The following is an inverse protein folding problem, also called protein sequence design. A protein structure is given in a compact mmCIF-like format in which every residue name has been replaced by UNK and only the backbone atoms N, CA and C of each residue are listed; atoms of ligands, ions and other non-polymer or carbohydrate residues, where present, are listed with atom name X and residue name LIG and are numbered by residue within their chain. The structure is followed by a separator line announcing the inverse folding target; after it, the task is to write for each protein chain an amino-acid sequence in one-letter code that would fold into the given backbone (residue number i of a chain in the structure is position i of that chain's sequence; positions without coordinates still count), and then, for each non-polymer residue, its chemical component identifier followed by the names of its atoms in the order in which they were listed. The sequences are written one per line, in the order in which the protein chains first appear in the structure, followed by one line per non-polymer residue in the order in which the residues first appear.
data_IF_738593730078
#
_entry.id   IF_738593730078
#
_cell.length_a   1.000
_cell.length_b   1.000
_cell.length_c   1.000
_cell.angle_alpha   90.00
_cell.angle_beta   90.00
_cell.angle_gamma   90.00
#
_symmetry.space_group_name_H-M   'P 1'
#
loop_
_entity.id
_entity.type
_entity.pdbx_description
1 polymer ?
#
# COMPACT_ATOMS: atom_id res chain seq x y z
N UNK A 1 -29.11 -11.84 -45.33
CA UNK A 1 -30.05 -12.44 -46.95
C UNK A 1 -28.86 -11.75 -48.16
N UNK A 2 -28.58 -13.36 -49.24
CA UNK A 2 -28.36 -12.67 -50.08
C UNK A 2 -29.57 -12.65 -50.56
N UNK A 3 -30.07 -11.69 -51.74
CA UNK A 3 -31.25 -11.91 -53.21
C UNK A 3 -30.18 -12.29 -53.97
N UNK A 4 -30.75 -12.94 -55.30
CA UNK A 4 -30.58 -13.31 -56.65
C UNK A 4 -32.12 -12.73 -57.60
N UNK A 5 -31.58 -12.36 -58.32
CA UNK A 5 -33.24 -11.90 -59.39
C UNK A 5 -33.18 -13.52 -60.18
N UNK A 6 -34.42 -14.68 -60.20
CA UNK A 6 -34.63 -15.50 -60.62
C UNK A 6 -35.88 -14.71 -61.66
N UNK A 7 -35.19 -15.58 -63.01
CA UNK A 7 -36.20 -14.78 -64.44
C UNK A 7 -36.78 -16.30 -65.16
N UNK A 8 -38.14 -16.64 -65.34
CA UNK A 8 -38.31 -17.66 -66.17
C UNK A 8 -37.86 -16.91 -67.68
N UNK A 9 -36.77 -18.05 -68.07
CA UNK A 9 -36.82 -17.77 -69.66
C UNK A 9 -37.15 -19.26 -70.52
N UNK A 10 -37.43 -18.75 -71.48
CA UNK A 10 -37.69 -19.31 -72.89
C UNK A 10 -36.22 -19.67 -73.88
N UNK A 11 -35.80 -20.38 -73.90
CA UNK A 11 -34.48 -20.62 -75.14
C UNK A 11 -35.24 -20.92 -76.25
N UNK A 12 -35.28 -20.17 -77.43
CA UNK A 12 -35.94 -20.60 -78.53
C UNK A 12 -35.14 -20.68 -79.80
N UNK A 13 -33.48 -20.21 -79.62
CA UNK A 13 -31.89 -21.09 -80.44
C UNK A 13 -31.24 -20.70 -79.59
N UNK A 14 -29.94 -21.12 -80.28
CA UNK A 14 -28.82 -20.99 -79.48
C UNK A 14 -28.02 -19.52 -79.42
N UNK A 15 -28.94 -18.40 -79.49
CA UNK A 15 -28.51 -16.69 -78.75
C UNK A 15 -29.87 -16.18 -78.79
N UNK A 16 -31.27 -17.18 -78.67
CA UNK A 16 -32.20 -16.17 -78.87
C UNK A 16 -33.29 -16.42 -77.76
N UNK A 17 -33.26 -15.60 -76.52
CA UNK A 17 -34.17 -16.03 -75.03
C UNK A 17 -34.96 -15.19 -75.21
N UNK A 18 -36.58 -15.34 -74.70
CA UNK A 18 -37.33 -14.70 -74.22
C UNK A 18 -37.72 -15.11 -72.69
N UNK A 19 -38.26 -13.70 -71.78
CA UNK A 19 -38.21 -13.77 -70.43
C UNK A 19 -39.84 -14.15 -70.54
N UNK A 20 -40.51 -14.97 -69.78
CA UNK A 20 -41.99 -14.58 -69.76
C UNK A 20 -41.97 -14.73 -68.50
N UNK A 21 -43.54 -14.62 -68.34
CA UNK A 21 -43.87 -14.62 -66.42
C UNK A 21 -43.74 -15.66 -65.52
N UNK A 22 -43.35 -15.53 -64.38
CA UNK A 22 -42.94 -17.13 -63.59
C UNK A 22 -43.90 -17.71 -63.44
N UNK A 23 -45.55 -17.28 -63.88
CA UNK A 23 -46.48 -18.80 -63.85
C UNK A 23 -46.13 -19.71 -64.81
N UNK A 24 -44.99 -19.55 -65.71
CA UNK A 24 -44.79 -20.88 -66.38
C UNK A 24 -43.53 -21.51 -66.19
N UNK A 25 -42.52 -21.54 -65.02
CA UNK A 25 -41.65 -21.63 -64.72
C UNK A 25 -41.88 -22.19 -63.30
N UNK A 26 -43.01 -23.25 -62.69
CA UNK A 26 -43.78 -23.81 -61.27
C UNK A 26 -42.46 -24.18 -60.87
N UNK A 27 -41.76 -25.16 -62.05
CA UNK A 27 -41.07 -26.48 -61.37
C UNK A 27 -39.89 -26.03 -61.77
N UNK A 28 -38.94 -26.65 -60.58
CA UNK A 28 -37.37 -25.98 -60.33
C UNK A 28 -37.21 -25.09 -60.21
N UNK A 29 -38.26 -24.00 -59.55
CA UNK A 29 -37.69 -22.42 -59.45
C UNK A 29 -36.51 -22.55 -58.62
N UNK A 30 -35.86 -22.10 -58.58
CA UNK A 30 -34.47 -21.76 -57.83
C UNK A 30 -35.03 -20.95 -56.28
N UNK A 31 -34.18 -21.02 -55.32
CA UNK A 31 -34.58 -20.01 -54.42
C UNK A 31 -33.83 -19.02 -54.32
N UNK A 32 -34.77 -17.95 -54.16
CA UNK A 32 -34.27 -16.63 -54.64
C UNK A 32 -33.94 -15.90 -53.73
N UNK A 33 -34.33 -16.31 -52.23
CA UNK A 33 -34.00 -15.84 -51.09
C UNK A 33 -32.72 -16.73 -50.56
N UNK A 34 -32.03 -16.20 -49.92
CA UNK A 34 -30.75 -17.69 -49.32
C UNK A 34 -30.60 -17.08 -47.83
N UNK A 35 -30.25 -17.19 -46.82
CA UNK A 35 -29.54 -16.37 -45.32
C UNK A 35 -28.69 -16.75 -45.60
N UNK A 36 -27.83 -15.87 -45.47
CA UNK A 36 -26.48 -15.27 -45.57
C UNK A 36 -25.87 -15.34 -43.78
N UNK A 37 -24.29 -15.72 -43.89
CA UNK A 37 -24.09 -15.91 -42.29
C UNK A 37 -24.77 -16.52 -40.88
N UNK A 38 -25.34 -17.94 -42.09
CA UNK A 38 -25.70 -18.54 -40.79
C UNK A 38 -24.75 -19.34 -39.77
N UNK A 39 -23.55 -18.58 -39.94
CA UNK A 39 -22.71 -19.13 -39.00
C UNK A 39 -22.38 -17.69 -38.15
N UNK A 40 -22.62 -18.03 -36.61
CA UNK A 40 -22.82 -17.09 -35.85
C UNK A 40 -20.84 -16.75 -35.75
N UNK A 41 -20.93 -15.25 -35.76
CA UNK A 41 -19.08 -14.32 -36.07
C UNK A 41 -18.47 -15.12 -34.96
N UNK A 42 -17.41 -15.44 -35.48
CA UNK A 42 -16.49 -16.61 -34.51
C UNK A 42 -16.61 -15.14 -33.13
N UNK A 43 -16.19 -15.68 -31.77
CA UNK A 43 -15.91 -14.59 -30.83
C UNK A 43 -14.36 -13.71 -30.88
N UNK A 44 -14.53 -12.49 -30.32
CA UNK A 44 -13.28 -12.10 -30.40
C UNK A 44 -12.99 -11.21 -28.93
N UNK A 45 -11.56 -11.03 -28.93
CA UNK A 45 -11.05 -10.54 -27.87
C UNK A 45 -11.84 -9.05 -27.40
N UNK A 46 -11.85 -8.73 -26.26
CA UNK A 46 -12.36 -7.53 -25.90
C UNK A 46 -11.16 -7.53 -24.71
N UNK A 47 -10.71 -6.07 -24.56
CA UNK A 47 -10.11 -5.37 -23.29
C UNK A 47 -10.90 -4.50 -22.70
N UNK A 48 -10.56 -4.62 -21.33
CA UNK A 48 -10.57 -3.62 -20.18
C UNK A 48 -9.98 -2.65 -19.67
N UNK A 49 -10.59 -1.60 -19.54
CA UNK A 49 -9.62 -0.56 -19.26
C UNK A 49 -7.85 -1.12 -18.60
N UNK A 50 -7.23 -0.30 -18.56
CA UNK A 50 -6.26 -0.99 -17.69
C UNK A 50 -6.11 0.08 -16.34
N UNK A 51 -5.74 -0.82 -15.34
CA UNK A 51 -5.37 -0.54 -13.79
C UNK A 51 -4.05 0.47 -14.13
N UNK A 52 -4.16 1.22 -12.74
CA UNK A 52 -2.82 2.02 -12.62
C UNK A 52 -1.82 1.26 -12.49
N UNK A 53 -0.49 2.22 -12.50
CA UNK A 53 0.80 1.40 -12.37
C UNK A 53 0.90 1.30 -11.18
N UNK A 54 1.67 0.31 -10.99
CA UNK A 54 2.12 -0.31 -9.31
C UNK A 54 3.68 -0.47 -9.66
N UNK A 55 4.22 -0.04 -8.91
CA UNK A 55 4.23 0.66 -8.13
C UNK A 55 3.69 2.51 -8.32
N UNK A 56 3.30 3.48 -7.71
CA UNK A 56 2.91 4.44 -7.61
C UNK A 56 3.87 5.19 -8.42
N UNK A 57 5.03 4.79 -8.14
CA UNK A 57 6.17 5.64 -8.73
C UNK A 57 7.55 4.83 -9.70
N UNK A 58 8.21 5.31 -10.25
CA UNK A 58 9.32 5.02 -10.59
C UNK A 58 9.07 3.79 -11.83
N UNK A 59 9.78 2.59 -12.22
CA UNK A 59 9.46 1.31 -12.79
C UNK A 59 7.96 0.77 -12.85
N UNK A 60 7.12 0.25 -13.72
CA UNK A 60 6.16 -0.70 -12.57
C UNK A 60 5.36 -1.46 -13.90
N UNK A 61 4.17 -2.16 -13.58
CA UNK A 61 3.17 -2.38 -14.61
C UNK A 61 2.02 -1.91 -14.36
N UNK A 62 1.16 -2.41 -15.66
CA UNK A 62 -0.45 -1.64 -15.29
C UNK A 62 -0.86 -3.32 -15.93
N UNK A 63 -2.22 -3.85 -15.63
CA UNK A 63 -2.45 -5.06 -15.86
C UNK A 63 -4.15 -4.44 -16.35
N UNK A 64 -5.00 -5.30 -17.95
CA UNK A 64 -5.91 -5.17 -17.48
C UNK A 64 -6.71 -6.90 -17.88
N UNK A 65 -7.95 -6.80 -18.11
CA UNK A 65 -8.54 -7.92 -17.97
C UNK A 65 -8.97 -7.69 -19.84
N UNK A 66 -8.51 -9.57 -19.95
CA UNK A 66 -9.10 -9.29 -21.31
C UNK A 66 -9.51 -11.40 -21.87
N UNK A 67 -10.54 -10.37 -22.31
CA UNK A 67 -12.21 -11.46 -22.62
C UNK A 67 -12.41 -11.54 -23.63
N UNK A 68 -12.86 -12.76 -24.07
CA UNK A 68 -13.54 -13.54 -25.08
C UNK A 68 -14.82 -14.07 -25.02
N UNK A 69 -15.50 -12.62 -25.89
CA UNK A 69 -17.09 -12.51 -25.79
C UNK A 69 -16.81 -12.63 -27.33
N UNK A 70 -18.58 -13.53 -27.57
CA UNK A 70 -19.13 -13.30 -28.71
C UNK A 70 -19.12 -12.21 -29.69
N UNK A 71 -19.65 -12.18 -30.52
CA UNK A 71 -19.56 -11.06 -31.68
C UNK A 71 -20.28 -9.65 -31.24
N UNK A 72 -21.70 -9.74 -30.67
CA UNK A 72 -22.40 -9.03 -29.98
C UNK A 72 -22.24 -8.31 -28.81
N UNK A 73 -21.35 -8.87 -28.21
CA UNK A 73 -20.72 -8.93 -26.53
C UNK A 73 -21.63 -9.53 -25.59
N UNK A 74 -22.56 -10.09 -25.88
CA UNK A 74 -23.38 -10.19 -25.00
C UNK A 74 -22.99 -11.71 -24.23
N UNK A 75 -22.48 -12.65 -24.34
CA UNK A 75 -21.73 -14.21 -23.96
C UNK A 75 -20.00 -13.78 -23.82
N UNK A 76 -19.60 -14.25 -23.01
CA UNK A 76 -18.55 -14.28 -22.54
C UNK A 76 -18.29 -16.01 -22.09
N UNK A 77 -16.72 -16.41 -23.29
CA UNK A 77 -16.30 -17.39 -23.38
C UNK A 77 -15.06 -17.77 -23.33
N UNK A 78 -14.75 -18.93 -22.49
CA UNK A 78 -13.44 -19.37 -22.01
C UNK A 78 -11.79 -19.08 -23.08
N UNK A 79 -11.11 -18.78 -22.84
CA UNK A 79 -10.28 -17.87 -23.33
C UNK A 79 -9.71 -18.94 -24.91
N UNK A 80 -10.21 -20.10 -24.71
CA UNK A 80 -9.35 -21.29 -25.99
C UNK A 80 -10.17 -20.96 -27.07
N UNK A 81 -11.24 -20.32 -26.89
CA UNK A 81 -12.34 -20.57 -28.05
C UNK A 81 -12.37 -18.86 -29.10
N UNK A 82 -11.08 -18.04 -28.49
CA UNK A 82 -10.77 -16.58 -29.41
C UNK A 82 -9.29 -17.27 -29.31
N UNK A 83 -8.85 -16.95 -30.93
CA UNK A 83 -7.49 -16.89 -31.13
C UNK A 83 -6.40 -16.74 -30.60
N UNK A 84 -5.65 -17.89 -30.00
CA UNK A 84 -4.21 -17.12 -29.36
C UNK A 84 -3.26 -15.80 -29.36
N UNK A 85 -2.79 -16.49 -31.07
CA UNK A 85 -2.03 -15.35 -31.66
C UNK A 85 -2.94 -14.00 -31.80
N UNK A 86 -3.94 -13.46 -31.17
CA UNK A 86 -4.50 -12.26 -31.55
C UNK A 86 -4.80 -11.93 -30.23
N UNK A 87 -4.30 -12.60 -29.21
CA UNK A 87 -4.85 -12.21 -27.52
C UNK A 87 -3.74 -10.85 -27.37
N UNK A 88 -4.56 -9.93 -26.97
CA UNK A 88 -3.62 -9.04 -26.76
C UNK A 88 -3.12 -9.12 -25.37
N UNK A 89 -2.04 -7.86 -25.05
CA UNK A 89 -1.23 -7.97 -23.61
C UNK A 89 -2.21 -7.39 -23.02
N UNK A 90 -2.41 -8.54 -21.82
CA UNK A 90 -2.80 -8.11 -20.32
C UNK A 90 -1.95 -7.61 -19.50
N UNK A 91 -0.73 -7.11 -19.49
CA UNK A 91 0.52 -6.47 -18.59
C UNK A 91 0.96 -5.63 -19.41
N UNK A 92 1.22 -4.44 -19.30
CA UNK A 92 2.68 -3.92 -19.96
C UNK A 92 2.87 -2.80 -19.76
N UNK A 93 4.37 -2.40 -19.51
CA UNK A 93 5.53 -1.93 -18.34
C UNK A 93 4.73 0.07 -18.60
N UNK A 94 5.35 0.29 -17.33
CA UNK A 94 4.88 1.93 -17.02
C UNK A 94 6.26 2.56 -16.60
N UNK A 95 6.55 3.61 -16.49
CA UNK A 95 7.25 4.53 -15.63
C UNK A 95 6.55 5.71 -15.32
N UNK A 96 6.41 6.16 -13.77
CA UNK A 96 5.74 7.11 -13.21
C UNK A 96 7.64 7.85 -12.31
N UNK A 97 6.88 9.11 -12.23
CA UNK A 97 7.88 9.82 -11.63
C UNK A 97 8.80 9.06 -10.93
N UNK A 98 10.61 9.92 -10.07
CA UNK A 98 11.17 9.15 -9.35
C UNK A 98 10.39 8.75 -8.12
N UNK A 99 10.73 7.76 -7.42
CA UNK A 99 10.39 7.85 -6.36
C UNK A 99 10.67 8.47 -5.23
N UNK A 100 10.00 8.88 -4.09
CA UNK A 100 10.48 9.08 -2.97
C UNK A 100 11.63 9.06 -2.04
N UNK A 101 12.61 9.37 -1.91
CA UNK A 101 13.74 8.53 -1.23
C UNK A 101 13.28 8.51 0.17
N UNK A 102 14.18 7.31 0.59
CA UNK A 102 14.07 6.87 1.97
C UNK A 102 14.43 7.60 2.78
N UNK A 103 13.44 7.72 4.11
CA UNK A 103 13.36 8.32 4.88
C UNK A 103 14.06 7.76 6.28
N UNK A 104 14.17 8.33 7.53
CA UNK A 104 14.41 7.75 9.15
C UNK A 104 12.99 8.05 9.27
N UNK A 105 12.67 7.29 10.04
CA UNK A 105 11.52 6.87 10.69
C UNK A 105 11.76 7.13 11.93
N UNK A 106 11.58 8.00 12.88
CA UNK A 106 11.75 7.58 14.67
C UNK A 106 10.45 7.15 15.13
N UNK A 107 10.60 6.06 16.23
CA UNK A 107 9.90 5.22 16.63
C UNK A 107 9.31 6.07 17.97
N UNK A 108 8.68 5.74 18.90
CA UNK A 108 8.44 6.29 20.31
C UNK A 108 9.29 5.55 21.07
N UNK A 109 9.60 7.46 22.27
CA UNK A 109 10.71 6.84 23.15
C UNK A 109 10.17 6.33 24.20
N UNK A 110 11.29 4.91 24.55
CA UNK A 110 11.17 4.36 25.66
C UNK A 110 10.77 4.82 26.60
N UNK A 111 10.74 3.95 28.01
CA UNK A 111 10.81 4.34 29.38
C UNK A 111 11.92 5.08 29.90
N UNK A 112 11.88 6.27 30.47
CA UNK A 112 13.26 6.55 30.42
C UNK A 112 13.80 5.58 31.76
N UNK A 113 15.18 5.71 31.71
CA UNK A 113 16.19 4.52 32.11
C UNK A 113 16.17 4.68 34.11
N UNK A 114 15.52 5.99 34.70
CA UNK A 114 15.42 6.51 35.99
C UNK A 114 14.14 6.64 36.00
N UNK A 115 13.78 6.50 37.34
CA UNK A 115 12.90 6.34 37.96
C UNK A 115 12.03 7.33 38.60
N UNK A 116 13.48 8.61 38.83
CA UNK A 116 13.62 9.88 39.41
C UNK A 116 14.64 10.59 38.71
N UNK A 117 14.70 11.55 38.97
CA UNK A 117 15.50 12.82 38.60
C UNK A 117 16.25 12.42 36.86
N UNK A 118 17.47 12.20 36.42
CA UNK A 118 18.01 12.10 35.27
C UNK A 118 17.93 10.39 35.09
N UNK A 119 17.21 10.83 33.62
CA UNK A 119 18.04 9.42 33.51
C UNK A 119 18.02 9.08 31.61
N UNK A 120 18.00 8.47 30.81
CA UNK A 120 18.34 7.86 29.18
C UNK A 120 16.88 7.23 28.17
N UNK A 121 16.52 7.68 27.98
CA UNK A 121 15.71 7.11 26.75
C UNK A 121 16.33 6.49 25.67
N UNK A 122 15.57 5.67 25.26
CA UNK A 122 16.15 5.39 23.85
C UNK A 122 14.65 4.73 22.84
N UNK A 123 14.87 5.20 21.66
CA UNK A 123 13.80 4.45 20.50
C UNK A 123 14.44 4.07 19.10
N UNK A 124 13.49 3.13 18.98
CA UNK A 124 14.17 2.60 17.76
C UNK A 124 13.74 3.69 16.52
N UNK A 125 14.76 3.64 15.22
CA UNK A 125 14.98 4.47 14.48
C UNK A 125 15.45 3.73 12.89
N UNK A 126 14.43 3.87 12.11
CA UNK A 126 15.10 3.16 10.89
C UNK A 126 14.63 3.62 10.02
N UNK A 127 14.95 2.97 9.40
CA UNK A 127 15.58 4.22 7.46
C UNK A 127 14.24 2.94 6.82
N UNK A 128 13.11 3.51 6.00
CA UNK A 128 12.06 2.92 5.57
C UNK A 128 12.00 3.73 4.44
N UNK A 129 11.47 2.78 3.01
CA UNK A 129 11.18 3.21 1.86
C UNK A 129 9.92 4.26 1.81
N UNK A 130 9.10 4.58 0.64
CA UNK A 130 8.06 5.21 0.90
C UNK A 130 7.08 4.17 0.66
N UNK A 131 7.32 2.61 0.32
CA UNK A 131 6.76 1.97 0.69
C UNK A 131 6.44 0.57 2.32
N UNK A 132 7.30 1.74 2.85
CA UNK A 132 7.04 1.31 4.28
C UNK A 132 8.15 -0.22 4.58
N UNK A 133 8.73 -0.79 3.42
CA UNK A 133 10.24 -1.67 3.67
C UNK A 133 11.36 -1.21 4.28
N UNK A 134 11.68 -2.02 5.16
CA UNK A 134 13.41 -1.28 5.31
C UNK A 134 14.41 -1.24 3.74
N UNK A 135 14.85 -0.03 4.07
CA UNK A 135 16.17 0.45 3.49
C UNK A 135 17.94 1.00 3.83
N UNK A 136 18.56 0.89 2.86
CA UNK A 136 20.04 1.08 3.39
C UNK A 136 20.52 2.46 3.01
N UNK A 137 19.46 3.35 2.12
CA UNK A 137 19.96 4.27 1.11
C UNK A 137 19.63 5.52 2.05
N UNK A 138 19.34 5.62 3.20
CA UNK A 138 19.20 6.85 3.93
C UNK A 138 20.19 7.62 3.97
N UNK A 139 20.20 8.84 4.13
CA UNK A 139 21.65 9.67 4.86
C UNK A 139 21.23 9.82 5.91
N UNK A 140 22.66 9.39 6.33
CA UNK A 140 23.06 9.10 8.31
C UNK A 140 23.01 10.51 8.46
N UNK A 141 23.46 11.56 8.27
CA UNK A 141 23.53 13.16 8.50
C UNK A 141 22.33 13.65 9.06
N UNK A 142 21.03 12.62 8.54
CA UNK A 142 19.74 13.31 9.07
C UNK A 142 19.31 12.06 9.71
N UNK A 143 20.23 11.04 10.31
CA UNK A 143 19.15 10.13 11.31
C UNK A 143 19.19 10.96 12.59
N UNK A 144 18.03 10.62 13.20
CA UNK A 144 17.39 11.44 14.52
C UNK A 144 18.47 10.52 15.56
N UNK A 145 18.63 11.23 16.88
CA UNK A 145 19.06 10.54 17.58
C UNK A 145 18.19 9.10 18.29
N UNK A 146 19.08 8.21 18.51
CA UNK A 146 18.29 6.97 19.12
C UNK A 146 18.18 7.41 20.57
N UNK A 147 18.86 7.66 21.13
CA UNK A 147 19.14 8.16 22.78
C UNK A 147 18.71 9.42 23.04
N UNK A 148 18.31 9.90 24.20
CA UNK A 148 18.20 11.07 24.16
C UNK A 148 18.43 11.48 26.35
N UNK A 149 18.63 12.45 26.75
CA UNK A 149 18.21 12.33 28.09
C UNK A 149 17.09 12.37 28.90
N UNK A 150 16.19 12.39 29.57
CA UNK A 150 15.16 12.27 30.22
C UNK A 150 15.17 12.13 31.40
N UNK A 151 14.05 13.97 32.21
CA UNK A 151 13.94 13.83 33.22
C UNK A 151 12.71 13.52 34.32
N UNK A 152 12.61 12.25 34.89
CA UNK A 152 11.07 12.10 35.97
C UNK A 152 11.38 12.67 36.93
N UNK A 153 10.06 13.51 36.94
CA UNK A 153 9.75 13.97 38.58
C UNK A 153 10.04 13.23 39.53
N UNK A 154 10.85 13.74 40.59
CA UNK A 154 11.10 12.67 42.16
C UNK A 154 9.77 13.61 42.60
N UNK A 155 8.70 12.25 42.96
CA UNK A 155 8.04 12.88 44.21
C UNK A 155 9.25 12.86 45.44
N UNK A 156 8.76 13.77 46.52
CA UNK A 156 9.74 13.84 47.78
C UNK A 156 8.91 13.10 47.87
N UNK A 157 9.77 12.14 48.72
CA UNK A 157 9.34 10.81 49.54
C UNK A 157 7.99 11.83 50.57
N UNK A 158 7.32 11.43 51.12
CA UNK A 158 6.32 11.91 52.19
C UNK A 158 7.07 11.86 53.23
N UNK A 159 7.61 12.26 53.62
CA UNK A 159 7.95 12.33 55.46
C UNK A 159 7.32 13.32 55.59
N UNK A 160 6.06 12.80 56.32
CA UNK A 160 5.72 13.56 57.58
C UNK A 160 4.33 12.52 58.05
N UNK A 161 5.08 11.43 58.74
CA UNK A 161 3.72 11.53 60.43
C UNK A 161 4.48 11.10 60.95
N UNK A 162 5.17 12.30 61.76
CA UNK A 162 5.13 12.16 63.36
C UNK A 162 5.71 11.57 64.19
N UNK A 163 7.65 11.57 63.02
CA UNK A 163 8.56 10.93 64.16
C UNK A 163 9.39 12.19 64.46
N UNK A 164 10.01 12.55 65.45
CA UNK A 164 10.92 13.21 66.18
C UNK A 164 11.81 12.84 65.74
N UNK A 165 12.88 14.46 65.70
CA UNK A 165 13.88 14.56 64.40
C UNK A 165 14.82 13.79 65.72
N UNK A 166 15.08 12.58 64.81
CA UNK A 166 16.81 11.90 65.30
C UNK A 166 17.87 12.07 64.61
N UNK A 167 19.23 12.33 65.20
CA UNK A 167 20.27 11.81 64.37
C UNK A 167 20.07 10.76 63.71
N UNK A 168 21.06 10.24 62.74
CA UNK A 168 21.18 9.19 62.13
C UNK A 168 22.27 8.15 62.50
N UNK A 169 23.17 8.77 62.93
CA UNK A 169 24.15 8.35 64.06
C UNK A 169 24.84 9.72 64.51
N UNK A 170 24.68 9.27 66.18
CA UNK A 170 25.22 10.12 67.10
C UNK A 170 26.63 9.68 67.59
N UNK A 171 26.79 8.49 67.18
CA UNK A 171 28.35 8.18 67.55
C UNK A 171 29.48 9.06 66.79
N UNK A 172 29.65 8.87 65.39
CA UNK A 172 30.56 9.59 64.70
C UNK A 172 29.88 10.45 63.62
N UNK A 173 28.99 10.07 63.10
CA UNK A 173 28.77 10.52 61.90
C UNK A 173 28.34 11.96 61.86
N UNK A 174 27.17 12.68 62.93
CA UNK A 174 26.76 13.77 63.08
C UNK A 174 27.58 14.65 64.26
N UNK A 175 28.40 14.20 64.87
CA UNK A 175 29.57 14.58 65.46
C UNK A 175 30.82 15.06 63.99
N UNK A 176 30.77 14.25 63.03
CA UNK A 176 32.10 14.99 61.72
C UNK A 176 31.62 15.66 61.09
N UNK A 177 29.73 16.03 61.13
CA UNK A 177 28.73 16.67 60.19
C UNK A 177 29.10 18.09 60.91
N UNK A 178 29.08 18.01 62.26
CA UNK A 178 29.38 19.55 63.42
C UNK A 178 30.80 19.83 63.07
N UNK A 179 31.83 18.57 63.15
CA UNK A 179 33.20 19.50 62.89
C UNK A 179 33.19 20.09 61.81
N UNK A 180 33.01 19.62 61.08
CA UNK A 180 33.53 20.32 59.17
C UNK A 180 32.13 21.13 59.00
N UNK A 181 31.69 21.47 59.79
CA UNK A 181 30.68 22.47 59.68
C UNK A 181 29.81 22.01 57.92
N UNK A 182 29.13 21.22 58.08
CA UNK A 182 28.33 20.58 56.89
C UNK A 182 27.25 20.88 57.46
N UNK A 183 26.26 21.44 58.47
CA UNK A 183 25.17 21.67 58.96
C UNK A 183 24.65 22.76 58.30
N UNK A 184 25.54 23.64 57.09
CA UNK A 184 25.04 24.63 56.04
C UNK A 184 24.11 24.04 55.14
N UNK A 185 24.35 22.83 54.85
CA UNK A 185 23.61 21.97 53.80
C UNK A 185 22.37 20.98 54.16
N UNK A 186 20.77 21.27 53.82
CA UNK A 186 19.90 21.06 53.95
C UNK A 186 19.87 19.22 54.34
N UNK A 187 20.58 18.43 53.51
CA UNK A 187 20.69 17.46 53.44
C UNK A 187 21.31 16.84 55.05
N UNK A 188 22.87 17.37 55.07
CA UNK A 188 23.19 17.24 56.62
C UNK A 188 22.22 17.71 57.68
N UNK A 189 21.23 18.30 57.73
CA UNK A 189 20.52 19.21 58.78
C UNK A 189 19.01 17.83 58.74
N UNK A 190 18.83 17.44 57.55
CA UNK A 190 17.52 16.69 57.87
C UNK A 190 18.12 15.26 58.59
N UNK A 191 19.35 14.86 57.89
CA UNK A 191 20.04 13.29 58.97
C UNK A 191 20.53 13.87 60.27
N UNK A 192 20.70 14.64 60.83
CA UNK A 192 21.45 15.07 61.99
C UNK A 192 20.85 16.47 62.59
N UNK A 193 19.56 16.47 62.94
CA UNK A 193 19.10 17.46 62.73
C UNK A 193 18.72 18.39 64.67
N UNK A 194 19.46 17.01 65.53
CA UNK A 194 19.19 17.76 66.86
C UNK A 194 20.70 17.84 66.72
N UNK A 195 21.92 17.60 66.27
CA UNK A 195 23.10 17.98 66.37
C UNK A 195 23.81 19.10 65.63
N UNK A 196 22.70 19.35 64.62
CA UNK A 196 22.73 20.64 64.17
C UNK A 196 22.18 21.91 64.66
N UNK A 197 21.10 21.82 65.67
CA UNK A 197 20.28 22.63 66.45
C UNK A 197 20.77 23.41 66.84
N UNK A 198 20.72 24.57 65.80
CA UNK A 198 21.32 26.06 66.37
C UNK A 198 22.71 26.83 65.72
N UNK A 199 22.95 25.85 64.83
CA UNK A 199 23.97 26.52 63.67
C UNK A 199 23.53 26.66 62.12
#
# INVERSE_FOLDING_TARGET
MRTRTVLCIRKMGPAEEETLEDSHCLTHRPIEREACNNQSCPPRWVTLDWSECTPKCGPGFKHRIVLCKSNDLTKTFPPAHCPSNTKPPVRIRCSLGRCPPPRWIPGEWGQCSAQCGLGQQMRTVQCLSYTGQPSSECTEGLRPTAMQQCESKCDAVPIANGDECKDVNKVAYCPLVLKFKFCGRAYFRQMCCKTCQGR
#
